data_IF_627201770095
#
_entry.id   IF_627201770095
#
_cell.length_a   1.000
_cell.length_b   1.000
_cell.length_c   1.000
_cell.angle_alpha   90.00
_cell.angle_beta   90.00
_cell.angle_gamma   90.00
#
_symmetry.space_group_name_H-M   'P 1'
#
loop_
_entity.id
_entity.type
_entity.pdbx_description
1 polymer ?
#
# COMPACT_ATOMS: atom_id res chain seq x y z
N UNK A 1 -8.39 -1.25 -4.46
CA UNK A 1 -9.53 -1.71 -3.64
C UNK A 1 -9.10 -2.45 -2.05
N UNK A 2 -9.51 -1.94 -1.42
CA UNK A 2 -9.49 -2.43 -0.12
C UNK A 2 -9.44 -3.68 0.26
N UNK A 3 -8.61 -4.12 1.15
CA UNK A 3 -8.52 -5.72 1.88
C UNK A 3 -9.85 -6.15 2.24
N UNK A 4 -10.56 -5.31 2.90
CA UNK A 4 -12.04 -5.45 3.24
C UNK A 4 -12.56 -6.02 2.03
N UNK A 5 -12.69 -4.99 0.87
CA UNK A 5 -13.45 -5.04 -0.43
C UNK A 5 -13.44 -6.50 -1.34
N UNK A 6 -12.21 -6.36 -1.22
CA UNK A 6 -11.71 -7.79 -2.03
C UNK A 6 -11.81 -9.30 -1.31
N UNK A 7 -11.59 -9.14 0.09
CA UNK A 7 -12.65 -10.44 0.95
C UNK A 7 -13.62 -10.44 1.15
N UNK A 8 -14.78 -9.36 0.58
CA UNK A 8 -15.80 -9.07 0.39
C UNK A 8 -16.60 -10.00 -1.05
N UNK A 9 -15.38 -10.03 -2.28
CA UNK A 9 -15.47 -10.98 -3.26
C UNK A 9 -15.27 -12.45 -3.25
N UNK A 10 -14.47 -12.66 -2.46
CA UNK A 10 -13.62 -14.04 -1.60
C UNK A 10 -12.25 -13.88 -1.61
N UNK A 11 -11.70 -12.86 -2.13
CA UNK A 11 -10.12 -13.26 -1.95
C UNK A 11 -9.49 -13.48 -0.83
N UNK A 12 -8.51 -14.69 -1.00
CA UNK A 12 -8.08 -15.25 0.33
C UNK A 12 -6.46 -15.10 0.56
N UNK A 13 -6.26 -14.02 -0.16
CA UNK A 13 -5.07 -13.53 -0.14
C UNK A 13 -4.04 -13.62 -1.66
N UNK A 14 -3.21 -13.12 -1.72
CA UNK A 14 -2.47 -13.25 -3.07
C UNK A 14 -2.94 -12.50 -4.16
N UNK A 15 -2.63 -12.87 -5.58
CA UNK A 15 -3.15 -11.77 -6.30
C UNK A 15 -4.62 -11.59 -6.55
N UNK A 16 -5.40 -10.44 -6.77
CA UNK A 16 -6.03 -10.42 -6.92
C UNK A 16 -6.82 -10.62 -7.87
N UNK A 17 -6.24 -11.09 -9.43
CA UNK A 17 -6.77 -11.41 -10.82
C UNK A 17 -8.15 -12.04 -11.32
N UNK A 18 -7.97 -13.07 -10.25
CA UNK A 18 -9.11 -14.17 -10.19
C UNK A 18 -10.68 -13.73 -9.77
N UNK A 19 -10.48 -12.60 -8.58
CA UNK A 19 -11.60 -11.50 -7.96
C UNK A 19 -11.84 -10.72 -8.23
N UNK A 20 -11.31 -9.77 -9.01
CA UNK A 20 -10.81 -8.21 -9.23
C UNK A 20 -10.08 -8.01 -10.27
N UNK A 21 -10.34 -8.34 -11.74
CA UNK A 21 -9.60 -8.50 -12.78
C UNK A 21 -9.31 -6.68 -12.81
N UNK A 22 -8.33 -6.04 -13.41
CA UNK A 22 -7.65 -4.91 -13.68
C UNK A 22 -8.08 -4.25 -12.22
N UNK A 23 -8.04 -4.17 -11.20
CA UNK A 23 -7.83 -4.08 -9.52
C UNK A 23 -6.31 -4.31 -9.18
N UNK A 24 -5.68 -3.43 -8.17
CA UNK A 24 -4.97 -4.10 -7.13
C UNK A 24 -5.75 -3.58 -5.46
N UNK A 25 -4.98 -4.39 -4.77
CA UNK A 25 -5.11 -3.80 -3.50
C UNK A 25 -4.64 -2.50 -2.21
N UNK A 26 -5.27 -1.63 -2.34
CA UNK A 26 -5.04 -0.40 -1.30
C UNK A 26 -5.76 0.39 -1.02
N UNK A 27 -5.34 1.76 -0.56
CA UNK A 27 -6.36 2.41 0.69
C UNK A 27 -6.56 2.24 1.82
N UNK A 28 -5.63 1.00 2.31
CA UNK A 28 -5.45 0.71 3.78
C UNK A 28 -4.81 1.16 4.47
N UNK A 29 -4.96 1.33 5.70
CA UNK A 29 -4.47 2.21 6.70
C UNK A 29 -2.46 1.86 7.01
N UNK A 30 -2.31 2.33 6.92
CA UNK A 30 -0.73 1.71 7.43
C UNK A 30 -0.15 2.11 8.38
N UNK A 31 0.34 1.36 9.34
CA UNK A 31 0.37 1.91 10.69
C UNK A 31 1.59 2.30 11.11
N UNK A 32 2.74 2.52 10.13
CA UNK A 32 4.23 2.80 10.76
C UNK A 32 5.01 2.40 12.11
N UNK A 33 4.55 1.33 12.18
CA UNK A 33 5.21 0.15 13.99
C UNK A 33 6.11 0.90 13.89
N UNK A 34 6.80 0.33 12.64
CA UNK A 34 8.27 0.74 13.27
C UNK A 34 8.78 1.73 13.40
N UNK A 35 8.52 2.73 13.08
CA UNK A 35 8.22 4.20 12.83
C UNK A 35 9.57 4.35 12.09
N UNK A 36 9.42 3.94 10.44
CA UNK A 36 10.59 4.28 9.68
C UNK A 36 10.16 5.51 8.60
N UNK A 37 8.80 5.93 8.63
CA UNK A 37 8.35 7.65 7.94
C UNK A 37 8.40 7.88 9.22
N UNK A 38 8.15 9.48 9.05
CA UNK A 38 8.43 10.49 10.05
C UNK A 38 6.84 11.09 10.64
N UNK A 39 6.44 10.59 11.93
CA UNK A 39 5.41 10.76 12.89
C UNK A 39 4.80 12.29 12.57
N UNK A 40 4.14 12.81 12.31
CA UNK A 40 3.26 13.86 13.35
C UNK A 40 1.74 14.27 13.43
N UNK A 41 1.70 15.55 14.51
CA UNK A 41 0.35 14.74 15.28
C UNK A 41 -0.76 14.94 13.95
N UNK A 42 -1.93 14.20 14.07
CA UNK A 42 -2.94 13.73 13.22
C UNK A 42 -2.33 13.43 11.94
N UNK A 43 -1.10 12.97 11.95
CA UNK A 43 -0.83 12.83 9.87
C UNK A 43 -1.17 10.87 10.69
N UNK A 44 -1.63 10.47 9.24
CA UNK A 44 -1.85 9.09 9.44
C UNK A 44 -1.13 8.73 7.68
N UNK A 45 -1.01 7.68 7.68
CA UNK A 45 -0.24 7.03 6.64
C UNK A 45 -1.50 5.50 5.48
N UNK A 46 -1.44 5.87 4.53
CA UNK A 46 -2.59 4.91 4.03
C UNK A 46 -1.28 3.66 2.91
N UNK A 47 -1.48 2.68 2.26
CA UNK A 47 -0.63 2.21 1.13
C UNK A 47 -1.57 1.55 0.17
N UNK A 48 -0.92 1.22 -0.98
CA UNK A 48 -1.33 0.04 -1.73
C UNK A 48 -0.07 -0.55 -2.45
N UNK A 49 -0.77 -1.39 -2.92
CA UNK A 49 0.09 -2.29 -4.15
C UNK A 49 0.42 -1.66 -5.25
N UNK A 50 1.85 -1.77 -6.25
CA UNK A 50 2.32 -1.65 -7.17
C UNK A 50 2.55 -2.65 -8.31
N UNK A 51 2.29 -2.41 -9.17
CA UNK A 51 2.91 -3.41 -10.02
C UNK A 51 2.49 -5.11 -10.13
N UNK A 52 1.36 -4.83 -9.74
CA UNK A 52 0.52 -6.46 -9.53
C UNK A 52 -0.82 -6.48 -10.86
N UNK A 53 -1.13 -5.17 -11.36
CA UNK A 53 -2.00 -5.41 -12.62
C UNK A 53 -1.53 -7.11 -13.35
N UNK A 54 -2.64 -7.86 -13.44
CA UNK A 54 -1.96 -9.06 -14.54
C UNK A 54 -0.77 -10.04 -13.64
N UNK A 55 -0.50 -9.84 -12.30
CA UNK A 55 0.37 -10.55 -11.74
C UNK A 55 -0.12 -11.53 -11.03
N UNK A 56 0.40 -12.67 -10.61
CA UNK A 56 0.11 -13.78 -10.04
C UNK A 56 0.63 -14.13 -8.67
N UNK A 57 1.56 -13.05 -8.00
CA UNK A 57 1.75 -12.31 -7.11
C UNK A 57 1.64 -10.93 -6.62
N UNK A 58 1.60 -10.61 -5.71
CA UNK A 58 1.59 -9.38 -5.29
C UNK A 58 2.61 -8.25 -4.89
N UNK A 59 4.08 -9.63 -4.87
CA UNK A 59 5.18 -8.92 -4.80
C UNK A 59 5.12 -8.27 -3.47
N UNK A 60 6.69 -7.40 -3.66
CA UNK A 60 7.23 -6.75 -2.52
C UNK A 60 6.76 -4.94 -2.54
N UNK A 61 6.78 -4.29 -3.72
CA UNK A 61 5.98 -2.90 -4.07
C UNK A 61 5.16 -2.65 -3.69
N UNK A 62 5.23 -1.59 -2.68
CA UNK A 62 4.06 -0.85 -2.06
C UNK A 62 4.66 1.06 -2.56
N UNK A 63 2.99 2.02 -2.66
CA UNK A 63 3.42 3.15 -2.37
C UNK A 63 2.41 3.69 -0.89
N UNK A 64 3.19 4.44 -0.03
CA UNK A 64 2.32 4.63 1.31
C UNK A 64 2.37 6.37 0.87
N UNK A 65 1.29 6.63 1.58
CA UNK A 65 1.15 8.09 1.58
C UNK A 65 0.39 8.42 2.54
N UNK A 66 0.88 9.73 3.11
CA UNK A 66 0.16 10.76 4.52
C UNK A 66 -0.88 10.95 3.90
N UNK A 67 -1.71 11.72 4.53
CA UNK A 67 -2.89 12.47 4.96
C UNK A 67 -2.48 14.26 4.51
N UNK A 68 -1.13 14.63 4.70
CA UNK A 68 -0.88 15.87 4.75
C UNK A 68 0.26 15.91 3.35
N UNK A 69 0.09 15.02 2.57
CA UNK A 69 0.81 15.34 0.93
C UNK A 69 2.26 14.74 1.48
N UNK A 70 2.74 13.66 1.67
CA UNK A 70 4.15 12.67 1.62
C UNK A 70 3.44 11.37 0.82
N UNK A 71 4.25 10.99 -0.07
CA UNK A 71 4.17 10.14 -0.95
C UNK A 71 5.67 9.52 -1.08
N UNK A 72 5.54 8.21 -0.88
CA UNK A 72 6.46 7.21 -0.34
C UNK A 72 6.33 5.94 -0.90
N UNK A 73 7.52 5.72 -1.97
CA UNK A 73 7.88 4.19 -2.32
C UNK A 73 8.76 3.32 -1.33
N UNK A 74 8.01 1.71 -1.28
CA UNK A 74 9.46 0.89 -0.79
C UNK A 74 8.84 -0.56 -2.15
N UNK A 75 9.82 -1.03 -2.10
CA UNK A 75 10.27 -2.03 -3.25
C UNK A 75 11.03 -3.66 -2.11
N UNK A 76 11.15 -3.39 -1.18
CA UNK A 76 11.11 -4.73 -0.17
C UNK A 76 9.87 -4.91 0.93
N UNK A 77 9.44 -4.42 0.91
CA UNK A 77 7.84 -4.68 1.72
C UNK A 77 8.06 -3.71 3.25
N UNK A 78 7.88 -2.59 2.64
CA UNK A 78 8.03 -1.36 4.27
C UNK A 78 9.43 -1.45 4.87
N UNK A 79 10.35 -2.25 3.99
CA UNK A 79 12.09 -2.29 5.34
C UNK A 79 12.64 -1.14 4.99
N UNK A 80 13.00 -0.46 3.49
CA UNK A 80 13.19 0.65 3.45
C UNK A 80 12.18 1.55 2.64
N UNK A 81 12.48 3.14 2.48
CA UNK A 81 11.27 3.58 2.27
C UNK A 81 11.94 4.74 1.44
N UNK A 82 12.08 5.30 -0.27
CA UNK A 82 12.21 6.05 -0.96
C UNK A 82 11.05 7.58 -1.52
N UNK A 83 11.22 8.87 -0.49
CA UNK A 83 10.21 10.08 -0.63
C UNK A 83 10.07 10.42 -2.31
N UNK A 84 9.20 10.09 -2.70
CA UNK A 84 8.44 10.94 -3.88
C UNK A 84 8.22 11.96 -4.38
N UNK A 85 7.23 12.68 -2.90
CA UNK A 85 7.16 13.78 -3.12
C UNK A 85 6.31 14.50 -1.96
N UNK A 86 7.16 15.83 -1.52
CA UNK A 86 6.45 16.27 -0.15
C UNK A 86 7.28 16.75 0.60
N UNK A 87 7.34 17.61 1.55
CA UNK A 87 8.13 17.67 2.68
C UNK A 87 8.05 17.06 4.00
N UNK A 88 9.31 16.67 4.42
CA UNK A 88 8.62 16.07 6.16
C UNK A 88 9.02 16.96 6.71
#
# INVERSE_FOLDING_TARGET
ITKKAAKALGWPGGSLEEYAPGKCIGGDHFGNYDELLPEKKGRTYKECDIDTLGAQKRGAKRLVWSNDGLIYYTDDHYETFTLLYGEE
#
